data_IF_184244960443
#
_entry.id   IF_184244960443
#
_cell.length_a   1.000
_cell.length_b   1.000
_cell.length_c   1.000
_cell.angle_alpha   90.00
_cell.angle_beta   90.00
_cell.angle_gamma   90.00
#
_symmetry.space_group_name_H-M   'P 1'
#
loop_
_entity.id
_entity.type
_entity.pdbx_description
1 polymer ?
#
# COMPACT_ATOMS: atom_id res chain seq x y z
N UNK A 1 3.57 5.23 -11.00
CA UNK A 1 3.82 4.24 -9.48
C UNK A 1 3.38 5.67 -8.30
N UNK A 2 2.47 5.94 -7.94
CA UNK A 2 2.28 7.16 -7.00
C UNK A 2 3.49 7.03 -6.21
N UNK A 3 3.66 8.60 -6.13
CA UNK A 3 4.55 8.79 -5.27
C UNK A 3 4.28 9.83 -3.96
N UNK A 4 2.76 10.25 -4.59
CA UNK A 4 2.18 10.99 -3.02
C UNK A 4 0.78 10.59 -2.71
N UNK A 5 0.07 10.58 -1.72
CA UNK A 5 -1.44 10.07 -1.35
C UNK A 5 -1.73 11.83 -0.43
N UNK A 6 -3.10 11.84 -0.57
CA UNK A 6 -3.29 13.25 0.21
C UNK A 6 -4.10 12.92 1.61
N UNK A 7 -3.77 13.43 2.63
CA UNK A 7 -4.46 13.36 4.17
C UNK A 7 -4.99 14.13 4.64
N UNK A 8 -6.46 14.27 4.77
CA UNK A 8 -7.33 15.17 5.08
C UNK A 8 -7.40 15.30 6.76
N UNK A 9 -7.26 16.31 7.28
CA UNK A 9 -7.52 16.40 8.76
C UNK A 9 -9.31 16.72 8.92
N UNK A 10 -9.19 16.11 9.89
CA UNK A 10 -10.89 15.61 9.92
C UNK A 10 -12.03 17.25 10.68
N UNK A 11 -10.74 17.77 11.31
CA UNK A 11 -11.07 19.31 12.50
C UNK A 11 -11.50 20.16 10.91
N UNK A 12 -9.98 20.10 10.54
CA UNK A 12 -10.09 21.76 9.60
C UNK A 12 -10.08 21.55 8.02
N UNK A 13 -10.52 20.33 7.80
CA UNK A 13 -10.69 20.22 6.30
C UNK A 13 -9.42 20.44 5.47
N UNK A 14 -8.20 20.70 5.90
CA UNK A 14 -6.99 20.77 5.22
C UNK A 14 -6.36 19.69 4.82
N UNK A 15 -5.95 19.45 3.27
CA UNK A 15 -5.85 18.48 2.76
C UNK A 15 -3.70 18.84 2.79
N UNK A 16 -3.22 17.59 2.82
CA UNK A 16 -2.01 17.71 3.14
C UNK A 16 -1.13 16.25 2.14
N UNK A 17 -0.25 16.69 1.26
CA UNK A 17 0.22 15.64 0.32
C UNK A 17 1.17 14.98 1.05
N UNK A 18 1.62 13.88 1.20
CA UNK A 18 2.04 13.30 1.81
C UNK A 18 2.80 11.90 0.89
N UNK A 19 4.61 12.12 1.04
CA UNK A 19 5.02 10.68 0.05
C UNK A 19 4.46 10.02 0.63
N UNK A 20 4.66 8.58 -0.50
CA UNK A 20 4.69 7.14 -0.33
C UNK A 20 6.01 6.71 -1.19
N UNK A 21 6.33 5.52 -0.85
CA UNK A 21 7.14 4.72 -1.49
C UNK A 21 6.95 2.91 -1.40
N UNK A 22 6.41 2.82 -2.36
CA UNK A 22 6.19 1.17 -2.72
C UNK A 22 7.48 0.37 -2.84
N UNK A 23 8.39 1.06 -2.58
CA UNK A 23 9.50 0.19 -2.56
C UNK A 23 10.22 -0.09 -0.96
N UNK A 24 9.31 -0.98 -0.35
CA UNK A 24 9.36 -1.44 0.60
C UNK A 24 10.81 -2.30 1.58
N UNK A 25 11.71 -1.98 2.38
CA UNK A 25 12.83 -2.81 3.01
C UNK A 25 12.13 -3.35 3.86
N UNK A 26 13.07 -4.47 4.37
CA UNK A 26 12.57 -5.52 5.04
C UNK A 26 12.72 -4.70 6.24
N UNK A 27 13.36 -3.79 6.67
CA UNK A 27 13.60 -3.47 7.69
C UNK A 27 11.94 -2.40 7.96
N UNK A 28 11.55 -1.73 7.61
CA UNK A 28 10.33 -0.89 7.12
C UNK A 28 9.24 -2.08 7.70
N UNK A 29 9.29 -3.13 7.01
CA UNK A 29 8.09 -4.28 7.75
C UNK A 29 8.30 -4.93 9.06
N UNK A 30 9.59 -5.03 9.26
CA UNK A 30 9.95 -5.83 10.48
C UNK A 30 9.35 -4.46 11.90
N UNK A 31 9.54 -3.43 11.46
CA UNK A 31 9.25 -2.49 12.32
C UNK A 31 7.87 -2.38 12.34
N UNK A 32 6.94 -2.24 11.88
CA UNK A 32 5.17 -2.29 11.51
C UNK A 32 4.91 -3.78 11.92
N UNK A 33 5.69 -4.89 11.96
CA UNK A 33 5.27 -5.55 12.54
C UNK A 33 5.64 -6.28 14.25
N UNK A 34 6.17 -5.48 14.67
CA UNK A 34 6.66 -5.13 16.01
C UNK A 34 5.73 -3.80 16.79
N UNK A 35 5.43 -2.96 15.84
CA UNK A 35 4.19 -2.31 15.78
C UNK A 35 3.01 -2.47 16.49
N UNK A 36 3.23 -4.14 15.67
CA UNK A 36 1.68 -4.66 15.77
C UNK A 36 0.48 -4.27 14.67
N UNK A 37 1.26 -3.19 13.62
CA UNK A 37 0.25 -2.40 12.66
C UNK A 37 -0.48 -3.49 11.51
N UNK A 38 1.08 -4.67 11.06
CA UNK A 38 0.83 -5.41 10.71
C UNK A 38 0.95 -6.96 11.31
N UNK A 39 0.66 -8.14 10.89
CA UNK A 39 0.89 -9.09 11.12
C UNK A 39 1.62 -9.81 10.34
N UNK A 40 2.06 -11.26 11.37
CA UNK A 40 2.45 -12.11 10.30
C UNK A 40 1.89 -12.80 9.19
N UNK A 41 0.68 -12.76 9.36
CA UNK A 41 -0.18 -13.23 8.30
C UNK A 41 -0.54 -12.36 7.57
N UNK A 42 -1.06 -11.39 7.49
CA UNK A 42 -0.59 -10.05 6.30
C UNK A 42 0.90 -10.18 5.56
N UNK A 43 1.99 -10.21 6.73
CA UNK A 43 3.30 -10.83 5.47
C UNK A 43 3.57 -11.80 4.41
N UNK A 44 2.69 -13.01 5.18
CA UNK A 44 2.45 -14.06 4.82
C UNK A 44 1.43 -13.86 3.31
N UNK A 45 0.27 -12.77 3.32
CA UNK A 45 -0.59 -12.62 2.44
C UNK A 45 0.12 -11.79 1.31
N UNK A 46 1.13 -10.80 1.66
CA UNK A 46 1.44 -10.14 0.80
C UNK A 46 2.88 -10.83 0.06
N UNK A 47 3.30 -11.79 0.72
CA UNK A 47 4.84 -12.81 0.15
C UNK A 47 3.90 -13.98 -1.03
N UNK A 48 2.61 -14.44 -0.77
CA UNK A 48 2.09 -15.23 -1.23
C UNK A 48 0.98 -14.67 -2.15
N UNK A 49 0.71 -13.40 -2.78
CA UNK A 49 -0.56 -13.36 -3.42
C UNK A 49 -0.16 -13.21 -4.49
N UNK A 50 0.50 -14.31 -5.18
CA UNK A 50 1.15 -14.79 -7.08
C UNK A 50 -0.86 -15.93 -6.95
N UNK A 51 -1.40 -16.26 -5.84
CA UNK A 51 -2.70 -16.37 -6.44
C UNK A 51 -3.98 -15.30 -5.58
N UNK A 52 -4.76 -15.03 -6.21
CA UNK A 52 -6.17 -14.85 -6.02
C UNK A 52 -7.05 -14.79 -4.74
N UNK A 53 -6.08 -14.49 -3.85
CA UNK A 53 -7.35 -14.25 -2.21
C UNK A 53 -7.31 -12.64 -2.37
N UNK A 54 -8.83 -12.44 -2.11
CA UNK A 54 -9.56 -11.25 -1.79
C UNK A 54 -8.43 -10.55 -0.70
N UNK A 55 -8.12 -9.86 -1.42
CA UNK A 55 -7.20 -8.71 0.21
C UNK A 55 -8.70 -8.32 0.56
N UNK A 56 -8.61 -7.99 2.56
CA UNK A 56 -9.14 -7.36 2.74
C UNK A 56 -8.97 -5.77 2.60
N UNK A 57 -9.84 -5.06 3.06
CA UNK A 57 -9.55 -3.63 2.62
C UNK A 57 -8.68 -3.00 4.23
N UNK A 58 -8.56 -3.19 4.95
CA UNK A 58 -7.74 -3.14 6.09
C UNK A 58 -6.53 -4.02 5.81
N UNK A 59 -6.11 -5.00 4.74
CA UNK A 59 -4.87 -4.65 4.32
C UNK A 59 -4.77 -4.00 3.38
N UNK A 60 -4.98 -3.80 2.73
CA UNK A 60 -5.04 -2.55 1.37
C UNK A 60 -4.33 -1.38 1.95
N UNK A 61 -5.41 -0.79 3.17
CA UNK A 61 -4.97 0.74 3.44
C UNK A 61 -3.50 0.37 4.53
N UNK A 62 -3.14 -0.92 4.97
CA UNK A 62 -1.97 -1.42 5.61
C UNK A 62 -0.70 -1.28 5.08
N UNK A 63 -1.21 -1.20 3.97
CA UNK A 63 -0.21 -1.18 2.61
C UNK A 63 0.05 0.02 2.39
N UNK A 64 -1.04 0.82 2.45
CA UNK A 64 -0.89 2.53 2.44
C UNK A 64 0.33 2.85 3.60
N UNK A 65 -0.45 2.35 4.30
CA UNK A 65 0.47 2.91 5.37
C UNK A 65 1.95 2.64 6.14
N UNK A 66 2.58 1.53 5.28
CA UNK A 66 3.72 1.04 4.87
C UNK A 66 5.09 1.39 4.16
N UNK A 67 3.77 1.84 2.38
CA UNK A 67 4.49 3.07 1.75
C UNK A 67 4.91 4.24 2.26
N UNK A 68 3.71 4.77 3.15
CA UNK A 68 3.94 6.09 3.90
C UNK A 68 5.36 6.56 4.37
N UNK A 69 5.06 4.73 5.67
CA UNK A 69 6.59 4.61 7.02
C UNK A 69 8.06 4.82 6.13
N UNK A 70 8.02 4.43 4.47
CA UNK A 70 9.16 3.82 4.37
C UNK A 70 9.63 5.16 3.35
N UNK A 71 8.63 6.17 3.15
CA UNK A 71 8.92 7.37 2.93
C UNK A 71 8.99 8.41 3.88
N UNK A 72 8.81 8.48 4.91
CA UNK A 72 8.43 9.78 5.86
C UNK A 72 9.42 8.74 7.01
N UNK A 73 10.70 8.39 7.35
CA UNK A 73 11.61 7.67 8.63
C UNK A 73 11.20 8.42 9.28
N UNK A 74 11.63 9.92 9.78
CA UNK A 74 11.75 10.62 11.13
C UNK A 74 10.29 10.98 11.26
N UNK A 75 9.74 11.81 10.17
CA UNK A 75 8.49 13.14 10.48
C UNK A 75 7.41 12.10 9.99
N UNK A 76 6.87 11.40 10.94
CA UNK A 76 5.61 10.48 10.04
C UNK A 76 4.36 10.65 11.27
N UNK A 77 3.16 10.35 11.36
CA UNK A 77 2.21 9.90 11.51
C UNK A 77 2.02 8.75 12.08
N UNK A 78 1.64 8.65 13.47
CA UNK A 78 1.32 7.01 13.51
C UNK A 78 0.04 6.74 13.31
N UNK A 79 0.11 5.29 13.02
CA UNK A 79 -1.43 4.51 12.37
C UNK A 79 -2.38 4.96 12.90
N UNK A 80 -2.82 5.09 14.48
CA UNK A 80 -4.33 6.26 14.52
C UNK A 80 -4.09 7.56 13.87
N UNK A 81 -3.45 8.01 13.96
CA UNK A 81 -3.29 9.42 13.74
C UNK A 81 -3.46 9.51 12.08
N UNK A 82 -2.40 8.79 11.26
CA UNK A 82 -3.03 7.99 9.78
C UNK A 82 -4.21 7.78 9.61
N UNK A 83 -4.81 6.58 9.94
CA UNK A 83 -6.20 6.44 9.68
C UNK A 83 -7.09 7.26 9.94
N UNK A 84 -7.10 8.38 11.06
CA UNK A 84 -8.02 8.87 11.14
C UNK A 84 -8.00 10.30 9.78
N UNK A 85 -6.58 10.63 9.34
CA UNK A 85 -6.80 11.14 8.10
C UNK A 85 -6.72 10.97 6.71
N UNK A 86 -6.74 9.67 6.65
CA UNK A 86 -6.44 9.00 5.26
C UNK A 86 -8.15 8.83 5.10
N UNK A 87 -8.42 9.27 3.83
CA UNK A 87 -9.59 8.86 3.39
C UNK A 87 -9.44 8.14 2.05
N UNK A 88 -10.35 6.88 1.69
CA UNK A 88 -9.76 5.72 1.60
C UNK A 88 -10.19 5.95 -0.21
N UNK A 89 -9.40 5.78 -0.68
CA UNK A 89 -9.81 5.31 -1.94
C UNK A 89 -8.79 4.33 -2.65
N UNK A 90 -9.77 3.15 -3.25
CA UNK A 90 -9.55 2.24 -3.45
C UNK A 90 -8.39 2.00 -4.88
N UNK A 91 -8.52 2.55 -5.74
CA UNK A 91 -7.73 2.74 -6.95
C UNK A 91 -6.38 3.12 -6.44
N UNK A 92 -6.14 3.99 -5.68
CA UNK A 92 -4.70 4.66 -4.99
C UNK A 92 -4.14 3.26 -4.06
N UNK A 93 -5.09 2.51 -3.25
CA UNK A 93 -4.20 1.87 -2.43
C UNK A 93 -4.03 0.52 -3.61
N UNK A 94 -4.88 0.27 -4.26
CA UNK A 94 -4.86 -1.14 -5.37
C UNK A 94 -3.30 -0.76 -6.18
N UNK A 95 -3.12 0.93 -6.31
CA UNK A 95 -1.78 0.75 -7.05
C UNK A 95 -0.98 1.04 -6.50
N UNK A 96 -1.07 1.84 -5.13
CA UNK A 96 0.11 1.06 -3.89
C UNK A 96 0.65 -0.42 -3.66
N UNK A 97 -0.85 -1.49 -3.69
CA UNK A 97 -0.34 -2.55 -3.33
C UNK A 97 0.31 -2.79 -4.43
N UNK A 98 -0.38 -3.15 -6.15
CA UNK A 98 -0.08 -3.30 -6.63
C UNK A 98 1.74 -3.26 -7.16
N UNK A 99 2.18 -2.28 -6.80
CA UNK A 99 3.87 -1.30 -6.77
C UNK A 99 4.39 -2.37 -5.77
N UNK A 100 3.38 -2.89 -4.86
CA UNK A 100 4.69 -3.44 -3.41
C UNK A 100 4.82 -4.91 -4.04
N UNK A 101 3.54 -5.22 -4.58
CA UNK A 101 3.96 -6.86 -5.36
C UNK A 101 4.77 -6.82 -6.95
N UNK A 102 4.50 -5.76 -7.41
CA UNK A 102 5.52 -5.55 -8.74
C UNK A 102 6.70 -5.70 -9.28
N UNK A 103 7.28 -5.68 -7.80
CA UNK A 103 8.88 -5.76 -7.32
C UNK A 103 9.00 -7.98 -7.66
N UNK A 104 8.12 -8.38 -7.16
CA UNK A 104 7.87 -9.75 -7.73
C UNK A 104 7.50 -9.79 -9.05
N UNK A 105 7.07 -9.39 -10.20
CA UNK A 105 6.53 -8.70 -11.52
C UNK A 105 7.76 -8.98 -12.13
N UNK A 106 8.96 -8.88 -12.25
CA UNK A 106 9.68 -9.09 -12.87
C UNK A 106 10.07 -10.52 -13.43
N UNK A 107 9.07 -11.22 -12.51
CA UNK A 107 9.10 -12.22 -12.83
C UNK A 107 7.83 -13.45 -13.20
N UNK A 108 6.63 -12.29 -13.01
CA UNK A 108 5.43 -13.17 -13.02
C UNK A 108 4.05 -12.23 -14.05
N UNK A 109 3.49 -13.03 -15.18
CA UNK A 109 3.03 -13.08 -16.49
C UNK A 109 1.62 -12.04 -15.45
N UNK A 110 1.41 -11.73 -14.66
CA UNK A 110 -0.25 -11.14 -14.41
C UNK A 110 -0.28 -9.41 -15.13
N UNK A 111 0.79 -8.70 -15.13
CA UNK A 111 0.59 -7.28 -15.79
C UNK A 111 -0.06 -7.62 -17.17
N UNK A 112 0.72 -8.73 -17.67
CA UNK A 112 0.45 -8.87 -19.31
C UNK A 112 -1.45 -9.58 -19.21
N UNK A 113 -1.45 -10.64 -18.67
CA UNK A 113 -2.73 -11.33 -18.17
C UNK A 113 -3.51 -9.76 -18.42
N UNK A 114 -4.03 -8.52 -17.54
CA UNK A 114 -4.45 -7.36 -17.40
C UNK A 114 -4.67 -6.56 -18.38
N UNK A 115 -3.62 -6.42 -19.37
CA UNK A 115 -3.21 -5.88 -20.39
C UNK A 115 -3.88 -6.31 -21.97
N UNK A 116 -3.72 -7.89 -21.95
CA UNK A 116 -4.09 -8.65 -23.03
C UNK A 116 -5.88 -9.03 -22.57
N UNK A 117 -6.35 -8.59 -21.54
CA UNK A 117 -7.74 -8.58 -21.15
C UNK A 117 -8.48 -7.00 -21.56
N UNK A 118 -7.77 -6.09 -21.48
CA UNK A 118 -7.67 -4.46 -21.60
C UNK A 118 -8.03 -4.55 -23.21
N UNK A 119 -7.04 -5.24 -23.91
CA UNK A 119 -7.22 -5.12 -25.64
C UNK A 119 -7.95 -5.82 -25.95
N UNK A 120 -8.49 -6.94 -25.69
CA UNK A 120 -9.52 -7.61 -26.07
C UNK A 120 -10.99 -7.41 -26.14
N UNK A 121 -11.14 -6.19 -25.45
CA UNK A 121 -12.40 -5.41 -25.56
C UNK A 121 -12.37 -4.11 -26.37
N UNK A 122 -11.39 -4.06 -26.92
CA UNK A 122 -11.03 -2.90 -27.93
C UNK A 122 -11.19 -3.38 -29.45
#
# INVERSE_FOLDING_TARGET
MLETITLVNPETREEKEVKVNANLTAWTLFNLEKEKIISKSFLSTLLSTGNERSMDLLDSIRVVYAAYRQANGTDFLDFESFMKQYEVDMTEALEIFGAVLGKQKNKNKMAQGFQDKAKKKA
#
